data_IF_659138122381
#
_entry.id   IF_659138122381
#
_cell.length_a   1.000
_cell.length_b   1.000
_cell.length_c   1.000
_cell.angle_alpha   90.00
_cell.angle_beta   90.00
_cell.angle_gamma   90.00
#
_symmetry.space_group_name_H-M   'P 1'
#
loop_
_entity.id
_entity.type
_entity.pdbx_description
1 polymer ?
#
# COMPACT_ATOMS: atom_id res chain seq x y z
N UNK A 1 -17.65 0.43 3.96
CA UNK A 1 -16.13 -0.10 3.52
C UNK A 1 -15.68 1.32 3.22
N UNK A 2 -16.51 2.43 2.48
CA UNK A 2 -15.91 3.77 1.97
C UNK A 2 -15.87 4.36 3.13
N UNK A 3 -16.84 4.46 4.03
CA UNK A 3 -15.94 5.84 5.38
C UNK A 3 -14.94 4.74 6.18
N UNK A 4 -14.85 3.75 6.45
CA UNK A 4 -13.16 2.83 6.58
C UNK A 4 -12.13 3.73 6.01
N UNK A 5 -12.12 3.49 5.03
CA UNK A 5 -11.10 4.04 3.60
C UNK A 5 -11.13 5.33 3.76
N UNK A 6 -11.57 5.99 3.45
CA UNK A 6 -11.69 7.88 3.75
C UNK A 6 -11.21 7.95 5.49
N UNK A 7 -11.48 7.50 6.04
CA UNK A 7 -10.68 7.59 7.49
C UNK A 7 -9.61 7.24 7.73
N UNK A 8 -9.16 6.11 7.02
CA UNK A 8 -8.05 5.13 6.85
C UNK A 8 -6.77 6.15 6.13
N UNK A 9 -7.54 6.93 5.32
CA UNK A 9 -6.51 6.86 4.13
C UNK A 9 -6.70 8.32 3.14
N UNK A 10 -7.40 8.85 4.35
CA UNK A 10 -7.92 10.70 3.85
C UNK A 10 -9.12 10.07 2.56
N UNK A 11 -9.71 11.65 2.02
CA UNK A 11 -11.12 11.94 1.42
C UNK A 11 -10.95 11.54 0.45
N UNK A 12 -11.72 10.75 -0.56
CA UNK A 12 -11.59 9.90 -1.64
C UNK A 12 -11.10 8.67 -1.84
N UNK A 13 -10.46 8.70 -0.58
CA UNK A 13 -9.76 6.98 -0.60
C UNK A 13 -11.16 5.77 -0.80
N UNK A 14 -12.44 6.14 -0.28
CA UNK A 14 -13.06 4.75 -0.47
C UNK A 14 -13.66 5.06 -1.92
N UNK A 15 -14.44 6.25 -2.75
CA UNK A 15 -14.44 6.44 -3.67
C UNK A 15 -13.32 5.33 -4.90
N UNK A 16 -12.21 5.57 -4.21
CA UNK A 16 -11.22 5.48 -5.47
C UNK A 16 -10.76 3.73 -4.96
N UNK A 17 -11.30 3.01 -3.87
CA UNK A 17 -10.91 2.11 -3.95
C UNK A 17 -12.07 1.02 -3.99
N UNK A 18 -13.59 1.19 -4.05
CA UNK A 18 -15.01 0.80 -4.26
C UNK A 18 -15.68 2.06 -4.68
N UNK A 19 -15.55 2.01 -5.93
CA UNK A 19 -16.20 2.79 -6.89
C UNK A 19 -17.88 1.95 -6.88
N UNK A 20 -18.97 3.17 -6.98
CA UNK A 20 -20.08 3.00 -7.15
C UNK A 20 -20.53 2.19 -8.67
N UNK A 21 -21.02 1.28 -8.66
CA UNK A 21 -21.55 0.82 -9.80
C UNK A 21 -20.42 -0.78 -10.23
N UNK A 22 -19.23 -0.78 -9.42
CA UNK A 22 -17.95 -1.47 -9.63
C UNK A 22 -18.66 -2.99 -9.02
N UNK A 23 -18.30 -3.99 -9.81
CA UNK A 23 -19.22 -4.97 -8.85
C UNK A 23 -17.83 -5.65 -8.38
N UNK A 24 -17.91 -6.26 -7.08
CA UNK A 24 -16.71 -6.34 -6.45
C UNK A 24 -16.58 -7.52 -5.49
N UNK A 25 -15.83 -8.72 -5.47
CA UNK A 25 -15.95 -9.71 -4.55
C UNK A 25 -15.65 -9.68 -2.99
N UNK A 26 -16.75 -9.45 -2.30
CA UNK A 26 -16.33 -9.63 -0.84
C UNK A 26 -15.52 -11.36 -0.04
N UNK A 27 -14.79 -11.52 -0.06
CA UNK A 27 -14.69 -13.07 0.53
C UNK A 27 -14.82 -12.97 2.39
N UNK A 28 -15.43 -13.90 2.75
CA UNK A 28 -15.79 -13.86 3.98
C UNK A 28 -15.30 -14.87 4.57
N UNK A 29 -15.00 -15.19 6.03
CA UNK A 29 -14.65 -16.03 7.09
C UNK A 29 -15.84 -17.13 7.43
N UNK A 30 -15.81 -18.17 7.32
CA UNK A 30 -16.67 -18.83 8.22
C UNK A 30 -17.75 -18.58 9.24
N UNK A 31 -17.53 -17.39 10.19
CA UNK A 31 -18.08 -16.88 10.64
C UNK A 31 -19.30 -15.48 9.83
N UNK A 32 -19.08 -15.64 8.71
CA UNK A 32 -20.05 -14.97 7.78
C UNK A 32 -19.03 -12.67 7.42
N UNK A 33 -17.84 -13.07 8.26
CA UNK A 33 -17.60 -11.68 8.44
C UNK A 33 -16.32 -10.96 6.97
N UNK A 34 -16.39 -9.96 6.77
CA UNK A 34 -15.97 -10.15 5.59
C UNK A 34 -14.07 -10.03 5.88
N UNK A 35 -13.18 -10.77 4.84
CA UNK A 35 -12.32 -10.55 5.12
C UNK A 35 -11.09 -9.65 3.99
N UNK A 36 -11.75 -9.89 2.80
CA UNK A 36 -11.31 -9.51 1.91
C UNK A 36 -11.97 -8.60 1.00
N UNK A 37 -11.51 -7.99 0.16
CA UNK A 37 -12.25 -7.24 -0.84
C UNK A 37 -11.28 -7.08 -1.99
N UNK A 38 -12.31 -7.89 -3.17
CA UNK A 38 -11.08 -8.22 -4.63
C UNK A 38 -11.55 -7.86 -6.19
N UNK A 39 -11.14 -7.13 -6.45
CA UNK A 39 -11.76 -6.72 -8.03
C UNK A 39 -11.25 -7.70 -8.68
N UNK A 40 -11.51 -7.35 -10.24
CA UNK A 40 -10.63 -8.20 -11.30
C UNK A 40 -9.53 -7.86 -11.75
N UNK A 41 -8.98 -6.87 -11.05
CA UNK A 41 -7.04 -6.88 -10.88
C UNK A 41 -6.25 -7.61 -10.18
N UNK A 42 -7.25 -7.56 -8.88
CA UNK A 42 -7.09 -8.51 -7.91
C UNK A 42 -6.96 -7.90 -6.41
N UNK A 43 -6.77 -8.41 -5.49
CA UNK A 43 -7.16 -7.93 -4.17
C UNK A 43 -7.13 -6.85 -3.75
N UNK A 44 -7.89 -5.66 -3.62
CA UNK A 44 -8.02 -4.02 -3.06
C UNK A 44 -7.24 -4.27 -1.30
N UNK A 45 -7.68 -4.68 -0.52
CA UNK A 45 -8.21 -5.10 0.43
C UNK A 45 -8.05 -5.99 1.71
N UNK A 46 -7.68 -6.23 2.84
CA UNK A 46 -7.80 -6.98 3.90
C UNK A 46 -8.28 -6.70 5.04
N UNK A 47 -9.74 -7.15 5.98
CA UNK A 47 -9.39 -5.93 6.93
C UNK A 47 -9.13 -6.60 8.01
N UNK A 48 -8.03 -6.04 8.68
CA UNK A 48 -7.45 -6.56 9.81
C UNK A 48 -8.22 -6.34 11.13
N UNK A 49 -7.47 -7.00 12.51
CA UNK A 49 -8.30 -7.12 13.46
C UNK A 49 -8.63 -6.25 14.50
N UNK A 50 -7.95 -5.15 14.08
CA UNK A 50 -7.94 -3.44 14.75
C UNK A 50 -9.17 -2.68 13.86
N UNK A 51 -9.73 -3.36 12.21
CA UNK A 51 -10.59 -2.41 11.86
C UNK A 51 -9.69 -1.84 10.78
N UNK A 52 -8.89 -1.87 10.92
CA UNK A 52 -8.26 -0.97 9.58
C UNK A 52 -7.99 -1.83 8.67
N UNK A 53 -7.58 -1.19 7.17
CA UNK A 53 -7.54 -2.20 6.02
C UNK A 53 -6.12 -2.45 5.99
N UNK A 54 -5.61 -3.40 5.26
CA UNK A 54 -4.52 -3.34 5.47
C UNK A 54 -4.53 -3.74 3.15
N UNK A 55 -3.65 -3.05 2.56
CA UNK A 55 -3.76 -2.64 1.32
C UNK A 55 -3.21 -3.90 0.37
N UNK A 56 -4.12 -4.56 -0.59
CA UNK A 56 -3.50 -5.51 -1.79
C UNK A 56 -2.54 -4.67 -2.80
N UNK A 57 -1.82 -5.06 -3.84
CA UNK A 57 -1.31 -4.36 -4.63
C UNK A 57 -2.23 -3.68 -5.63
N UNK A 58 -3.31 -3.87 -6.25
CA UNK A 58 -4.70 -3.61 -6.96
C UNK A 58 -4.82 -2.75 -6.14
N UNK A 59 -5.41 -2.44 -5.15
CA UNK A 59 -5.69 -1.64 -4.20
C UNK A 59 -4.65 -0.26 -3.89
N UNK A 60 -3.50 -0.76 -3.73
CA UNK A 60 -2.05 0.13 -3.69
C UNK A 60 -2.45 1.28 -4.77
N UNK A 61 -2.39 0.77 -6.08
CA UNK A 61 -2.71 1.14 -6.93
C UNK A 61 -3.76 2.35 -7.52
N UNK A 62 -4.55 1.69 -6.93
CA UNK A 62 -6.11 2.55 -6.77
C UNK A 62 -5.61 4.10 -6.31
N UNK A 63 -4.93 3.61 -4.88
CA UNK A 63 -5.11 5.11 -4.32
C UNK A 63 -3.79 6.04 -4.83
N UNK A 64 -2.73 5.41 -5.16
CA UNK A 64 -1.73 6.12 -5.40
C UNK A 64 -2.21 6.85 -6.93
N UNK A 65 -3.07 6.37 -8.08
CA UNK A 65 -3.71 7.03 -8.79
C UNK A 65 -4.57 8.44 -8.32
N UNK A 66 -5.62 8.09 -7.28
CA UNK A 66 -6.16 9.11 -6.49
C UNK A 66 -5.36 9.99 -5.94
N UNK A 67 -4.66 9.51 -4.82
CA UNK A 67 -4.38 10.53 -3.70
C UNK A 67 -2.80 11.06 -3.63
N UNK A 68 -2.65 10.69 -5.32
CA UNK A 68 -1.29 11.95 -5.63
C UNK A 68 -0.44 12.19 -4.53
N UNK A 69 0.21 10.68 -4.61
CA UNK A 69 1.72 10.57 -3.60
C UNK A 69 1.43 10.77 -2.05
N UNK A 70 0.33 10.75 -1.30
CA UNK A 70 -0.06 10.31 -0.36
C UNK A 70 0.39 8.68 0.35
N UNK A 71 1.06 8.61 1.60
CA UNK A 71 1.25 7.40 1.94
C UNK A 71 2.01 6.57 0.77
N UNK A 72 2.67 7.21 0.48
CA UNK A 72 3.93 6.97 -0.93
C UNK A 72 5.55 6.85 -0.36
N UNK A 73 6.07 5.16 -0.10
CA UNK A 73 7.42 5.23 0.08
C UNK A 73 8.10 5.48 -1.20
N UNK A 74 9.01 5.96 -1.97
CA UNK A 74 9.59 6.06 -3.00
C UNK A 74 11.24 5.21 -2.81
N UNK A 75 11.29 4.64 -4.20
CA UNK A 75 12.57 3.73 -3.95
C UNK A 75 13.08 4.04 -5.34
N UNK A 76 14.81 3.73 -5.44
CA UNK A 76 15.17 3.65 -6.94
C UNK A 76 15.20 2.45 -7.47
N UNK A 77 15.88 2.81 -8.62
CA UNK A 77 16.13 1.37 -9.64
C UNK A 77 16.77 0.14 -9.26
N UNK A 78 17.70 0.30 -8.16
CA UNK A 78 18.28 -0.54 -7.77
C UNK A 78 18.35 -1.14 -6.71
N UNK A 79 16.24 -0.83 -5.86
CA UNK A 79 15.33 -1.76 -5.46
C UNK A 79 14.66 -2.23 -5.80
N UNK A 80 14.13 -1.70 -7.03
CA UNK A 80 13.06 -2.02 -7.77
C UNK A 80 12.37 -3.68 -7.71
N UNK A 81 13.47 -4.43 -8.51
CA UNK A 81 13.59 -5.86 -8.37
C UNK A 81 13.59 -6.39 -7.31
N UNK A 82 14.28 -5.99 -5.88
CA UNK A 82 13.91 -7.00 -4.61
C UNK A 82 12.35 -6.62 -4.14
N UNK A 83 12.31 -5.33 -4.18
CA UNK A 83 10.46 -4.96 -3.52
C UNK A 83 9.40 -5.40 -4.51
N UNK A 84 9.87 -5.33 -5.93
CA UNK A 84 8.82 -6.48 -6.48
C UNK A 84 8.75 -7.80 -5.93
N UNK A 85 9.97 -8.35 -5.68
CA UNK A 85 9.94 -9.67 -5.13
C UNK A 85 9.00 -9.82 -3.49
N UNK A 86 8.95 -8.50 -3.10
CA UNK A 86 8.69 -8.77 -1.62
C UNK A 86 9.20 -8.68 -0.59
N UNK A 87 10.91 -8.18 -1.14
CA UNK A 87 11.83 -7.87 -0.13
C UNK A 87 11.22 -6.77 0.67
N UNK A 88 11.61 -6.47 1.84
CA UNK A 88 11.49 -5.53 2.58
C UNK A 88 12.20 -4.17 2.29
N UNK A 89 12.10 -3.31 2.48
CA UNK A 89 12.62 -1.55 2.44
C UNK A 89 13.40 -0.96 3.69
N UNK A 90 14.74 -0.82 3.33
CA UNK A 90 15.64 -0.57 4.34
C UNK A 90 15.85 1.11 3.70
N UNK A 91 15.86 2.34 5.24
CA UNK A 91 15.82 2.98 5.25
C UNK A 91 16.68 3.85 4.31
N UNK A 92 17.73 3.53 3.97
CA UNK A 92 19.15 3.68 3.28
C UNK A 92 18.78 3.96 1.70
N UNK A 93 17.78 3.36 1.62
CA UNK A 93 17.11 3.00 0.22
C UNK A 93 16.10 4.11 -0.61
N UNK A 94 15.26 4.52 0.85
CA UNK A 94 13.98 5.39 0.35
C UNK A 94 14.97 6.57 -0.06
N UNK A 95 14.54 7.13 -1.16
CA UNK A 95 14.77 8.29 -1.69
C UNK A 95 13.71 9.64 -1.66
N UNK A 96 12.22 9.36 -1.09
CA UNK A 96 11.38 9.97 -1.18
C UNK A 96 10.60 9.41 0.12
N UNK A 97 9.71 10.24 0.89
CA UNK A 97 8.44 9.51 1.39
C UNK A 97 7.54 10.64 1.87
N UNK A 98 6.28 10.50 1.36
CA UNK A 98 5.09 11.07 2.28
C UNK A 98 5.42 11.36 3.84
N UNK A 99 5.77 13.22 3.90
CA UNK A 99 6.07 13.60 5.19
C UNK A 99 4.72 13.06 6.59
N UNK A 100 3.77 12.75 5.70
CA UNK A 100 2.65 12.28 6.92
C UNK A 100 2.58 10.75 7.30
N UNK A 101 3.52 9.87 6.65
CA UNK A 101 3.52 8.73 7.07
C UNK A 101 4.50 8.19 8.55
N UNK A 102 3.54 7.35 9.22
CA UNK A 102 3.67 7.47 10.41
C UNK A 102 4.14 5.51 10.69
N UNK A 103 4.75 5.11 11.74
CA UNK A 103 4.97 3.66 11.73
C UNK A 103 3.34 2.75 12.21
N UNK A 104 3.01 1.63 11.61
CA UNK A 104 1.92 1.56 11.46
C UNK A 104 1.03 1.64 10.34
N UNK A 105 1.61 2.29 9.66
CA UNK A 105 0.54 3.23 8.40
C UNK A 105 0.98 2.32 7.08
N UNK A 106 -0.50 1.78 6.69
CA UNK A 106 -0.62 1.49 4.83
C UNK A 106 0.44 1.86 4.26
N UNK A 107 1.11 1.62 3.70
CA UNK A 107 1.65 2.58 2.36
C UNK A 107 2.12 1.92 1.30
N UNK A 108 1.92 2.33 0.08
CA UNK A 108 2.68 2.31 -0.71
C UNK A 108 3.67 2.55 -1.30
N UNK A 109 4.99 1.07 -1.61
CA UNK A 109 6.37 1.47 -2.68
C UNK A 109 6.12 1.85 -3.82
N UNK A 110 6.69 3.19 -4.06
CA UNK A 110 6.88 3.47 -5.48
C UNK A 110 8.40 3.70 -6.13
N UNK A 111 8.40 3.40 -7.16
CA UNK A 111 9.66 3.65 -8.03
C UNK A 111 9.54 5.64 -8.45
N UNK A 112 10.85 5.66 -8.26
CA UNK A 112 11.07 7.52 -8.16
C UNK A 112 10.08 7.99 -9.08
N UNK A 113 9.83 7.05 -10.13
CA UNK A 113 8.98 7.82 -11.08
C UNK A 113 7.99 8.03 -11.17
N UNK A 114 7.52 7.29 -10.07
CA UNK A 114 5.77 7.02 -9.82
C UNK A 114 5.25 5.67 -9.77
N UNK A 115 5.54 5.00 -10.48
CA UNK A 115 4.72 3.25 -10.53
C UNK A 115 4.88 2.59 -9.40
N UNK A 116 3.87 1.81 -8.91
CA UNK A 116 3.74 0.87 -7.67
C UNK A 116 4.44 -0.73 -8.06
N UNK A 117 5.31 -0.16 -6.50
CA UNK A 117 6.09 -1.56 -6.74
C UNK A 117 5.65 -2.61 -5.76
N UNK A 118 5.14 -2.21 -4.49
CA UNK A 118 4.39 -2.84 -3.71
C UNK A 118 4.14 -2.17 -2.75
N UNK A 119 3.15 -3.36 -1.62
CA UNK A 119 2.19 -2.34 -0.66
C UNK A 119 3.11 -3.15 0.64
N UNK A 120 2.87 -2.52 1.74
CA UNK A 120 3.18 -2.83 3.01
C UNK A 120 3.00 -2.24 4.08
N UNK A 121 3.51 -1.96 5.36
CA UNK A 121 3.61 -1.59 6.69
C UNK A 121 4.72 -0.61 6.90
N UNK A 122 4.85 0.64 7.21
CA UNK A 122 5.48 1.30 7.38
C UNK A 122 6.12 1.15 8.70
N UNK A 123 7.48 0.99 8.61
CA UNK A 123 8.29 0.64 10.17
C UNK A 123 8.59 1.70 11.25
N UNK A 124 8.89 2.70 9.92
CA UNK A 124 9.44 4.18 10.87
C UNK A 124 8.20 5.29 10.22
N UNK A 125 8.96 6.25 11.00
CA UNK A 125 8.03 7.54 10.64
C UNK A 125 8.58 7.91 9.07
N UNK A 126 7.92 9.15 8.89
CA UNK A 126 9.16 9.34 7.66
C UNK A 126 9.93 10.13 8.02
N UNK A 127 9.85 11.40 9.19
CA UNK A 127 11.42 11.62 9.83
C UNK A 127 12.46 10.29 9.87
N UNK A 128 12.30 9.48 10.60
CA UNK A 128 12.97 8.22 10.89
C UNK A 128 13.67 7.32 9.41
N UNK A 129 12.73 7.66 8.36
CA UNK A 129 12.73 6.99 6.97
C UNK A 129 14.07 7.59 6.57
N UNK A 130 13.80 9.27 6.87
CA UNK A 130 14.97 10.39 5.78
C UNK A 130 16.37 10.29 6.80
N UNK A 131 15.96 10.18 7.98
CA UNK A 131 17.19 10.13 9.04
C UNK A 131 17.81 9.04 9.20
N UNK A 132 17.35 7.81 9.28
CA UNK A 132 17.91 6.69 9.64
C UNK A 132 18.97 5.69 8.58
N UNK A 133 20.29 5.77 8.58
CA UNK A 133 20.94 4.81 7.69
C UNK A 133 20.76 3.40 7.80
N UNK A 134 20.58 2.98 9.13
CA UNK A 134 19.92 1.59 9.53
C UNK A 134 18.41 1.64 9.85
N UNK A 135 18.30 0.02 9.55
CA UNK A 135 16.97 -0.03 9.90
C UNK A 135 15.74 -0.54 8.66
N UNK A 136 14.67 -0.62 9.03
CA UNK A 136 13.01 -1.42 7.77
C UNK A 136 12.78 -0.14 7.88
N UNK A 137 12.56 0.37 6.82
CA UNK A 137 11.83 1.60 6.52
C UNK A 137 10.02 0.79 6.45
N UNK A 138 9.94 -0.26 5.76
CA UNK A 138 8.81 -0.61 5.49
C UNK A 138 9.03 -2.40 5.30
N UNK A 139 8.09 -2.68 6.21
CA UNK A 139 7.65 -4.01 5.98
C UNK A 139 6.61 -4.52 5.08
N UNK A 140 7.56 -5.04 3.92
CA UNK A 140 6.36 -5.24 2.54
C UNK A 140 5.69 -6.60 2.74
N UNK A 141 4.39 -6.36 2.48
CA UNK A 141 3.35 -7.67 2.48
C UNK A 141 3.24 -8.12 1.19
N UNK A 142 3.24 -7.48 0.00
CA UNK A 142 2.94 -8.08 -1.42
C UNK A 142 3.44 -7.26 -2.09
N UNK A 143 4.40 -7.67 -3.34
CA UNK A 143 5.49 -6.85 -3.80
C UNK A 143 4.36 -7.47 -5.08
N UNK A 144 4.44 -6.16 -6.07
CA UNK A 144 3.85 -6.40 -7.52
C UNK A 144 4.44 -7.87 -9.12
N UNK A 145 5.34 -7.79 -8.55
CA UNK A 145 5.84 -8.87 -9.08
C UNK A 145 6.77 -8.61 -10.61
N UNK A 146 7.09 -9.40 -11.25
CA UNK A 146 7.32 -9.31 -12.81
C UNK A 146 6.80 -8.32 -13.39
N UNK A 147 7.43 -7.32 -13.40
CA UNK A 147 6.87 -6.07 -14.67
C UNK A 147 6.49 -6.54 -15.93
N UNK A 148 6.48 -7.79 -16.35
CA UNK A 148 6.02 -8.32 -17.59
C UNK A 148 4.53 -8.88 -17.02
N UNK A 149 4.05 -9.26 -16.09
CA UNK A 149 2.85 -9.71 -15.56
C UNK A 149 2.06 -8.74 -15.44
N UNK A 150 2.15 -7.55 -15.25
CA UNK A 150 1.61 -6.73 -14.95
C UNK A 150 0.62 -6.12 -16.42
#
# INVERSE_FOLDING_TARGET
MRTVADYQFGAGAGEALFPLGEELTVRRSTGGRPRQVVADEGRLVSYGVDGRFTLGVAGGRRLHETLDGEYTVAVGDESEPFVREGKNVFAKFVVGVDDAVRPRDEVVVVHETGYVLAVGRAELSAAGMEEFETGMAVKVREGAGDPASE
#
